data_IF_796826932108
#
_entry.id   IF_796826932108
#
_cell.length_a   1.000
_cell.length_b   1.000
_cell.length_c   1.000
_cell.angle_alpha   90.00
_cell.angle_beta   90.00
_cell.angle_gamma   90.00
#
_symmetry.space_group_name_H-M   'P 1'
#
loop_
_entity.id
_entity.type
_entity.pdbx_description
1 polymer ?
#
# COMPACT_ATOMS: atom_id res chain seq x y z
N UNK A 1 -14.66 5.51 48.51
CA UNK A 1 -16.00 5.50 49.26
C UNK A 1 -17.25 5.55 48.67
N UNK A 2 -17.89 4.74 49.02
CA UNK A 2 -19.24 4.21 48.04
C UNK A 2 -20.37 5.77 48.60
N UNK A 3 -20.74 6.28 47.56
CA UNK A 3 -22.26 7.30 47.55
C UNK A 3 -23.47 6.89 48.12
N UNK A 4 -23.92 7.62 48.54
CA UNK A 4 -25.54 7.55 49.19
C UNK A 4 -26.26 7.84 47.91
N UNK A 5 -27.17 7.21 47.56
CA UNK A 5 -28.08 8.06 46.70
C UNK A 5 -28.67 9.10 47.06
N UNK A 6 -28.80 9.68 47.73
CA UNK A 6 -29.55 11.46 48.36
C UNK A 6 -28.85 11.89 47.61
N UNK A 7 -27.01 11.53 48.17
CA UNK A 7 -26.08 12.79 47.93
C UNK A 7 -26.25 12.87 46.76
N UNK A 8 -26.47 11.64 45.78
CA UNK A 8 -25.78 11.97 44.56
C UNK A 8 -27.21 13.02 43.52
N UNK A 9 -28.71 12.67 44.45
CA UNK A 9 -29.61 13.55 44.16
C UNK A 9 -29.52 14.55 44.16
N UNK A 10 -29.14 15.37 45.00
CA UNK A 10 -28.51 16.51 45.58
C UNK A 10 -27.78 17.31 44.91
N UNK A 11 -26.72 17.13 44.04
CA UNK A 11 -26.17 18.07 43.32
C UNK A 11 -26.30 18.55 42.09
N UNK A 12 -26.58 19.35 41.83
CA UNK A 12 -26.94 19.95 39.94
C UNK A 12 -26.71 18.96 39.17
N UNK A 13 -27.73 19.15 38.28
CA UNK A 13 -27.13 18.01 36.99
C UNK A 13 -27.28 18.49 35.86
N UNK A 14 -26.72 17.97 34.83
CA UNK A 14 -26.55 18.27 33.74
C UNK A 14 -27.30 16.73 33.17
N UNK A 15 -28.54 17.36 32.36
CA UNK A 15 -29.70 15.87 31.91
C UNK A 15 -28.42 14.93 30.91
N UNK A 16 -26.72 14.54 31.24
CA UNK A 16 -26.61 14.04 30.28
C UNK A 16 -26.17 11.98 31.11
N UNK A 17 -26.98 11.66 30.78
CA UNK A 17 -27.41 10.05 30.89
C UNK A 17 -26.73 9.11 30.00
N UNK A 18 -25.97 8.49 29.96
CA UNK A 18 -25.26 7.10 28.91
C UNK A 18 -24.96 5.99 29.62
N UNK A 19 -24.73 5.34 28.91
CA UNK A 19 -24.90 3.64 29.11
C UNK A 19 -23.12 3.50 28.50
N UNK A 20 -22.88 2.71 29.63
CA UNK A 20 -21.46 1.85 29.66
C UNK A 20 -20.73 0.74 30.14
N UNK A 21 -19.92 -0.27 29.61
CA UNK A 21 -19.42 -1.13 30.02
C UNK A 21 -18.33 -1.34 31.18
N UNK A 22 -18.92 -1.51 32.13
CA UNK A 22 -17.42 -2.03 33.35
C UNK A 22 -16.67 -3.12 33.06
N UNK A 23 -15.00 -2.53 32.69
CA UNK A 23 -13.92 -3.01 32.30
C UNK A 23 -13.18 -3.50 33.59
N UNK A 24 -13.37 -2.69 34.83
CA UNK A 24 -12.47 -2.60 36.08
C UNK A 24 -13.39 -2.55 37.09
N UNK A 25 -12.71 -3.16 38.32
CA UNK A 25 -13.76 -2.64 39.61
C UNK A 25 -12.33 -2.84 40.66
N UNK A 26 -12.67 -1.38 41.48
CA UNK A 26 -11.34 -1.14 42.72
C UNK A 26 -12.01 -0.68 43.95
N UNK A 27 -12.27 -1.17 44.54
CA UNK A 27 -12.76 -0.96 46.21
C UNK A 27 -13.74 0.07 46.91
N UNK A 28 -14.44 0.78 45.70
CA UNK A 28 -15.19 1.82 45.51
C UNK A 28 -15.60 3.34 44.24
N UNK A 29 -14.60 2.78 43.01
CA UNK A 29 -14.69 2.77 41.71
C UNK A 29 -14.56 1.72 40.86
N UNK A 30 -15.48 2.08 39.87
CA UNK A 30 -15.60 0.99 38.82
C UNK A 30 -14.94 2.09 37.41
N UNK A 31 -13.82 1.50 36.65
CA UNK A 31 -13.53 2.24 35.26
C UNK A 31 -15.05 1.29 34.44
N UNK A 32 -14.91 2.21 33.36
CA UNK A 32 -16.01 2.18 32.60
C UNK A 32 -15.61 2.29 31.05
N UNK A 33 -15.63 1.64 30.38
CA UNK A 33 -15.72 1.89 28.34
C UNK A 33 -16.76 2.82 28.08
N UNK A 34 -16.83 4.18 27.74
CA UNK A 34 -17.31 5.46 27.55
C UNK A 34 -16.71 5.44 25.95
N UNK A 35 -18.13 5.21 24.96
CA UNK A 35 -17.40 5.48 23.80
C UNK A 35 -15.78 5.16 22.88
N UNK A 36 -15.72 3.92 23.47
CA UNK A 36 -14.15 3.61 23.29
C UNK A 36 -12.53 3.81 23.91
N UNK A 37 -13.28 5.02 25.61
CA UNK A 37 -12.33 5.66 26.07
C UNK A 37 -12.89 5.08 27.63
N UNK A 38 -11.84 4.84 28.34
CA UNK A 38 -12.03 4.30 29.52
C UNK A 38 -12.17 5.67 30.69
N UNK A 39 -12.88 5.48 31.50
CA UNK A 39 -13.15 6.34 32.45
C UNK A 39 -13.52 5.44 33.92
N UNK A 40 -12.66 6.17 34.79
CA UNK A 40 -13.12 5.74 36.70
C UNK A 40 -14.01 6.65 37.05
N UNK A 41 -14.94 6.42 37.37
CA UNK A 41 -16.33 6.55 38.05
C UNK A 41 -16.47 5.79 39.66
N UNK A 42 -17.20 7.03 40.49
CA UNK A 42 -17.49 6.73 41.25
C UNK A 42 -19.16 5.71 41.78
N UNK A 43 -19.74 4.68 42.27
CA UNK A 43 -20.80 3.96 41.91
C UNK A 43 -21.71 4.14 43.36
N UNK A 44 -22.54 4.06 43.35
CA UNK A 44 -23.62 3.92 44.71
C UNK A 44 -23.23 3.13 45.25
N UNK A 45 -23.46 2.86 47.05
CA UNK A 45 -23.34 1.86 47.87
C UNK A 45 -24.43 0.67 47.23
N UNK A 46 -25.38 1.05 46.71
CA UNK A 46 -26.53 -0.23 47.06
C UNK A 46 -26.18 -1.08 45.56
N UNK A 47 -25.29 -0.50 44.57
CA UNK A 47 -24.86 -1.25 43.67
C UNK A 47 -23.15 -2.05 43.94
N UNK A 48 -23.38 -3.45 43.63
CA UNK A 48 -22.14 -4.00 43.69
C UNK A 48 -21.70 -4.22 42.20
N UNK A 49 -20.73 -3.77 41.74
CA UNK A 49 -20.33 -3.57 40.50
C UNK A 49 -19.17 -5.29 40.44
N UNK A 50 -19.61 -5.43 38.85
CA UNK A 50 -19.05 -6.75 38.78
C UNK A 50 -18.64 -6.28 37.28
N UNK A 51 -17.07 -6.70 36.79
CA UNK A 51 -16.78 -7.07 35.41
C UNK A 51 -17.60 -7.32 34.16
N UNK A 52 -17.77 -6.54 32.88
CA UNK A 52 -18.73 -7.33 32.31
C UNK A 52 -20.54 -6.70 32.97
N UNK A 53 -20.32 -5.81 33.80
CA UNK A 53 -21.86 -5.02 33.72
C UNK A 53 -22.00 -4.16 32.91
N UNK A 54 -22.83 -3.92 32.04
CA UNK A 54 -23.93 -2.93 31.39
C UNK A 54 -24.46 -2.00 32.46
N UNK A 55 -24.23 -0.63 32.85
CA UNK A 55 -24.00 0.62 33.61
C UNK A 55 -24.94 1.94 33.48
N UNK A 56 -25.77 2.15 33.95
CA UNK A 56 -26.24 3.91 33.33
C UNK A 56 -25.08 4.74 34.00
N UNK A 57 -24.71 5.28 33.47
CA UNK A 57 -23.75 6.34 33.86
C UNK A 57 -24.59 7.99 34.29
N UNK A 58 -24.13 8.44 35.07
CA UNK A 58 -24.95 10.44 34.73
C UNK A 58 -23.60 11.29 35.19
N UNK A 59 -23.52 12.49 34.62
CA UNK A 59 -23.05 13.22 34.67
C UNK A 59 -23.53 14.80 35.62
N UNK A 60 -22.78 14.65 36.76
CA UNK A 60 -22.73 16.26 37.16
C UNK A 60 -22.65 17.33 36.47
N UNK A 61 -23.41 18.08 36.99
CA UNK A 61 -22.89 19.87 36.83
C UNK A 61 -21.74 20.13 36.83
N UNK A 62 -20.75 19.50 37.55
CA UNK A 62 -19.13 19.60 37.44
C UNK A 62 -18.63 19.10 36.33
N UNK A 63 -19.38 17.86 35.78
CA UNK A 63 -18.52 17.06 34.82
C UNK A 63 -18.05 15.65 35.48
N UNK A 64 -18.23 15.40 36.63
CA UNK A 64 -17.85 14.20 37.23
C UNK A 64 -19.12 13.63 36.95
N UNK A 65 -19.08 11.90 36.67
CA UNK A 65 -19.83 10.58 36.65
C UNK A 65 -19.79 9.82 37.30
N UNK A 66 -20.90 8.98 37.64
CA UNK A 66 -21.70 8.23 38.87
C UNK A 66 -22.33 7.38 37.82
N UNK A 67 -22.19 5.71 38.11
CA UNK A 67 -22.42 4.53 38.02
C UNK A 67 -23.70 4.19 38.93
N UNK A 68 -24.65 4.27 38.11
CA UNK A 68 -26.19 4.56 39.54
C UNK A 68 -26.58 3.07 39.79
N UNK A 69 -26.05 1.80 38.67
CA UNK A 69 -26.45 0.36 38.57
C UNK A 69 -26.82 0.02 37.49
N UNK A 70 -26.47 -1.54 37.82
CA UNK A 70 -26.53 -2.36 36.65
C UNK A 70 -27.99 -2.10 35.69
N UNK A 71 -27.42 -2.14 34.04
CA UNK A 71 -29.38 -2.10 33.14
C UNK A 71 -29.19 -3.65 32.40
N UNK A 72 -28.02 -4.40 32.56
CA UNK A 72 -28.31 -5.69 32.10
C UNK A 72 -26.27 -6.14 32.05
N UNK A 73 -26.38 -7.22 31.40
CA UNK A 73 -24.93 -8.09 31.34
C UNK A 73 -25.02 -8.52 30.37
N UNK A 74 -23.88 -7.79 29.57
CA UNK A 74 -23.61 -7.92 27.73
C UNK A 74 -22.20 -8.86 28.24
N UNK A 75 -22.01 -10.30 27.66
CA UNK A 75 -20.75 -10.88 28.03
C UNK A 75 -19.41 -10.17 27.15
N UNK A 76 -18.66 -9.18 27.75
CA UNK A 76 -17.34 -8.98 26.83
C UNK A 76 -17.77 -9.83 25.44
N UNK A 77 -17.99 -8.59 24.20
CA UNK A 77 -17.38 -9.42 23.16
C UNK A 77 -15.88 -9.48 23.04
N UNK A 78 -15.39 -10.77 23.43
CA UNK A 78 -13.99 -11.05 23.57
C UNK A 78 -13.25 -10.32 22.72
N UNK A 79 -12.03 -10.41 22.39
CA UNK A 79 -10.64 -9.57 21.75
C UNK A 79 -11.28 -9.51 20.57
N UNK A 80 -11.72 -9.05 19.82
CA UNK A 80 -11.75 -9.20 18.22
C UNK A 80 -10.43 -10.16 17.50
N UNK A 81 -10.95 -11.33 16.87
CA UNK A 81 -10.00 -11.98 16.12
C UNK A 81 -9.13 -10.83 15.42
N UNK A 82 -7.61 -11.06 15.73
CA UNK A 82 -7.03 -10.38 14.79
C UNK A 82 -7.27 -10.65 13.33
N UNK A 83 -7.60 -9.39 12.55
CA UNK A 83 -7.59 -9.18 10.82
C UNK A 83 -7.25 -10.86 10.20
N UNK A 84 -7.54 -11.43 9.80
CA UNK A 84 -7.22 -12.72 8.84
C UNK A 84 -6.39 -11.69 8.34
N UNK A 85 -4.91 -12.11 7.96
CA UNK A 85 -3.84 -11.98 7.55
C UNK A 85 -3.88 -12.40 5.32
N UNK A 86 -4.29 -11.51 4.21
CA UNK A 86 -4.78 -11.95 3.23
C UNK A 86 -3.36 -12.89 2.86
N UNK A 87 -3.93 -14.44 2.45
CA UNK A 87 -3.04 -15.80 2.08
C UNK A 87 -3.09 -15.59 0.29
N UNK A 88 -3.17 -14.36 -0.36
CA UNK A 88 -3.17 -14.27 -1.75
C UNK A 88 -3.59 -12.23 -2.02
N UNK A 89 -3.22 -11.81 -3.07
CA UNK A 89 -3.88 -10.85 -3.76
C UNK A 89 -2.96 -10.43 -4.88
N UNK A 90 -3.21 -9.04 -5.03
CA UNK A 90 -2.88 -7.87 -6.10
C UNK A 90 -1.74 -6.50 -5.86
N UNK A 91 -0.77 -6.99 -5.70
CA UNK A 91 0.05 -5.89 -5.12
C UNK A 91 1.10 -5.19 -6.25
N UNK A 92 0.38 -3.63 -6.23
CA UNK A 92 0.86 -2.34 -7.53
C UNK A 92 2.02 -1.92 -6.56
N UNK A 93 3.48 -1.71 -7.15
CA UNK A 93 4.53 -0.91 -7.15
C UNK A 93 4.99 -0.13 -7.97
N UNK A 94 4.88 1.81 -7.92
CA UNK A 94 5.38 2.25 -8.81
C UNK A 94 6.86 2.26 -8.50
N UNK A 95 7.12 2.69 -9.67
CA UNK A 95 9.08 2.93 -10.26
C UNK A 95 9.30 4.05 -9.34
N UNK A 96 10.42 3.93 -8.42
CA UNK A 96 11.03 5.14 -7.91
C UNK A 96 11.96 6.25 -8.93
N UNK A 97 12.50 5.58 -9.77
CA UNK A 97 13.40 6.49 -10.86
C UNK A 97 12.74 5.72 -12.49
N UNK A 98 13.57 6.41 -13.56
CA UNK A 98 13.14 6.10 -14.68
C UNK A 98 14.19 6.73 -15.29
N UNK A 99 14.58 6.27 -16.76
CA UNK A 99 15.44 6.81 -17.54
C UNK A 99 16.25 6.29 -18.61
N UNK A 100 16.58 6.76 -19.53
CA UNK A 100 17.12 6.02 -21.05
C UNK A 100 18.64 6.42 -21.33
N UNK A 101 18.97 6.08 -22.14
CA UNK A 101 20.58 5.81 -23.10
C UNK A 101 20.47 5.88 -24.32
N UNK A 102 21.29 6.37 -24.71
CA UNK A 102 21.70 6.08 -26.36
C UNK A 102 23.40 5.73 -26.29
N UNK A 103 23.65 4.71 -27.16
CA UNK A 103 24.51 4.27 -27.36
C UNK A 103 25.38 4.08 -26.09
N UNK A 104 25.17 3.70 -25.04
CA UNK A 104 25.67 2.94 -23.84
C UNK A 104 25.74 4.51 -22.84
N UNK A 105 25.41 6.06 -23.31
CA UNK A 105 25.53 6.86 -22.29
C UNK A 105 24.14 6.98 -22.23
N UNK A 106 23.68 7.81 -20.47
CA UNK A 106 22.91 8.29 -19.74
C UNK A 106 22.29 9.85 -20.69
N UNK A 107 20.99 9.70 -21.41
CA UNK A 107 20.65 10.74 -21.93
C UNK A 107 20.54 11.64 -21.12
N UNK A 108 20.39 13.33 -21.06
CA UNK A 108 20.29 14.08 -20.31
C UNK A 108 19.02 15.14 -21.11
N UNK A 109 18.69 15.06 -22.02
CA UNK A 109 17.75 16.03 -22.72
C UNK A 109 16.17 15.75 -22.38
N UNK A 110 16.30 14.00 -22.44
CA UNK A 110 14.58 13.97 -21.92
C UNK A 110 14.95 12.70 -20.67
N UNK A 111 14.02 12.69 -19.77
CA UNK A 111 13.24 11.09 -18.91
C UNK A 111 12.59 10.37 -18.99
N UNK A 112 12.30 9.82 -20.54
CA UNK A 112 11.47 9.24 -20.83
C UNK A 112 11.86 7.85 -21.29
N UNK A 113 11.28 7.06 -21.34
CA UNK A 113 11.93 5.43 -21.23
C UNK A 113 11.90 5.04 -22.40
N UNK A 114 12.82 4.99 -23.70
CA UNK A 114 12.99 4.54 -24.98
C UNK A 114 13.43 3.21 -24.90
N UNK A 115 13.01 2.68 -26.39
CA UNK A 115 13.58 1.19 -26.92
C UNK A 115 13.97 1.48 -28.45
N UNK A 116 14.91 1.15 -28.74
CA UNK A 116 15.11 1.01 -30.46
C UNK A 116 16.20 2.53 -30.79
N UNK A 117 16.21 2.42 -32.33
CA UNK A 117 16.72 3.50 -33.02
C UNK A 117 15.81 4.65 -33.83
N UNK A 118 15.74 5.87 -33.04
CA UNK A 118 14.69 7.43 -33.68
C UNK A 118 15.37 6.91 -35.14
N UNK A 119 14.39 7.20 -35.51
CA UNK A 119 13.97 7.36 -37.20
C UNK A 119 14.64 9.04 -37.32
N UNK A 120 15.31 9.64 -36.43
CA UNK A 120 15.62 10.92 -37.21
C UNK A 120 17.22 10.92 -36.50
N UNK A 121 17.87 10.23 -35.97
CA UNK A 121 19.24 10.23 -35.91
C UNK A 121 19.68 8.93 -35.66
N UNK A 122 20.93 7.97 -35.78
CA UNK A 122 21.88 7.06 -35.15
C UNK A 122 21.50 6.76 -33.73
N UNK A 123 21.59 5.55 -33.36
CA UNK A 123 21.95 5.32 -32.08
C UNK A 123 20.63 4.64 -31.43
N UNK A 124 21.08 3.70 -30.45
CA UNK A 124 20.02 2.41 -29.83
C UNK A 124 19.98 2.89 -28.66
N UNK A 125 18.61 3.31 -28.77
CA UNK A 125 17.92 3.63 -27.08
C UNK A 125 17.81 1.80 -26.44
N UNK A 126 17.83 2.52 -24.88
CA UNK A 126 17.84 1.44 -23.81
C UNK A 126 16.99 2.45 -22.48
N UNK A 127 15.45 1.98 -22.28
CA UNK A 127 15.28 2.53 -21.41
C UNK A 127 15.19 1.55 -19.96
N UNK A 128 15.10 1.93 -18.46
CA UNK A 128 14.67 1.19 -17.68
C UNK A 128 13.78 2.33 -16.52
N UNK A 129 13.72 1.20 -15.94
CA UNK A 129 12.93 1.68 -14.03
C UNK A 129 13.25 0.97 -13.46
N UNK A 130 13.60 1.30 -12.12
CA UNK A 130 13.43 0.97 -10.30
C UNK A 130 12.49 0.98 -9.67
N UNK A 131 12.71 -0.12 -9.04
CA UNK A 131 11.88 0.00 -7.67
C UNK A 131 11.91 0.06 -6.72
N UNK A 132 13.63 0.28 -5.82
CA UNK A 132 14.08 0.68 -4.63
C UNK A 132 14.10 -0.89 -3.99
N UNK A 133 13.59 -1.03 -2.77
CA UNK A 133 13.55 -1.92 -1.90
C UNK A 133 12.01 -2.12 -1.51
N UNK A 134 11.13 -1.43 -2.24
CA UNK A 134 9.79 -1.72 -1.49
C UNK A 134 9.03 -2.97 -1.86
N UNK A 135 9.24 -3.74 -3.22
CA UNK A 135 8.93 -4.99 -3.74
C UNK A 135 9.48 -6.02 -2.82
N UNK A 136 10.56 -5.75 -2.48
CA UNK A 136 11.37 -7.29 -1.85
C UNK A 136 10.87 -6.87 -0.25
N UNK A 137 10.77 -5.82 0.13
CA UNK A 137 10.28 -5.56 1.76
C UNK A 137 8.66 -6.26 1.55
N UNK A 138 7.83 -5.95 0.58
CA UNK A 138 6.17 -6.25 0.85
C UNK A 138 6.06 -7.89 0.63
N UNK A 139 6.84 -8.63 -0.50
CA UNK A 139 6.58 -10.04 -0.82
C UNK A 139 7.79 -11.09 -0.49
N UNK A 140 8.65 -10.76 0.56
CA UNK A 140 9.83 -11.36 1.01
C UNK A 140 8.31 -13.03 1.92
N UNK A 141 9.34 -13.66 0.73
CA UNK A 141 8.72 -15.35 1.21
C UNK A 141 7.96 -15.48 0.68
N UNK A 142 6.63 -14.28 0.08
CA UNK A 142 5.50 -14.57 -1.09
C UNK A 142 5.94 -15.83 -2.22
N UNK A 143 4.99 -16.30 -2.71
CA UNK A 143 5.28 -17.21 -4.07
C UNK A 143 4.53 -15.65 -4.77
N UNK A 144 4.98 -15.53 -5.99
CA UNK A 144 4.37 -14.36 -7.39
C UNK A 144 4.62 -15.41 -8.32
N UNK A 145 2.92 -15.73 -8.74
CA UNK A 145 2.70 -16.55 -10.09
C UNK A 145 2.50 -15.45 -11.06
N UNK A 146 2.17 -14.23 -11.51
CA UNK A 146 2.00 -13.36 -12.52
C UNK A 146 2.40 -12.00 -12.13
N UNK A 147 2.98 -11.18 -13.07
CA UNK A 147 3.11 -9.81 -13.14
C UNK A 147 2.76 -9.38 -14.24
N UNK A 148 2.70 -8.01 -14.37
CA UNK A 148 2.25 -6.74 -15.38
C UNK A 148 2.72 -5.17 -15.30
N UNK A 149 3.72 -5.06 -16.29
CA UNK A 149 4.13 -3.89 -16.44
C UNK A 149 2.93 -2.54 -17.09
N UNK A 150 3.13 -1.05 -16.08
CA UNK A 150 2.34 0.00 -16.91
C UNK A 150 2.93 0.14 -18.04
N UNK A 151 2.37 0.46 -19.30
CA UNK A 151 3.25 1.32 -20.49
C UNK A 151 2.40 2.43 -20.61
N UNK A 152 2.90 3.51 -21.02
CA UNK A 152 2.66 4.39 -21.98
C UNK A 152 3.08 4.86 -22.77
N UNK A 153 2.54 4.60 -23.94
CA UNK A 153 3.49 5.25 -25.20
C UNK A 153 3.11 6.74 -25.58
N UNK A 154 4.18 7.42 -25.73
CA UNK A 154 4.22 8.73 -25.97
C UNK A 154 4.26 8.77 -27.67
N UNK A 155 4.22 9.96 -28.02
CA UNK A 155 4.80 10.70 -29.70
C UNK A 155 5.51 10.28 -30.39
N UNK A 156 6.60 9.52 -31.25
CA UNK A 156 7.37 9.47 -31.86
C UNK A 156 7.43 8.13 -32.90
N UNK A 157 8.50 8.18 -33.84
CA UNK A 157 8.65 6.87 -34.27
C UNK A 157 7.33 6.71 -35.56
N UNK A 158 6.70 5.44 -35.38
CA UNK A 158 5.67 4.82 -36.31
C UNK A 158 4.35 5.30 -35.92
N UNK A 159 3.49 6.14 -35.98
CA UNK A 159 2.42 6.26 -35.40
C UNK A 159 1.56 5.02 -35.09
N UNK A 160 1.53 3.92 -35.55
CA UNK A 160 0.81 2.21 -35.35
C UNK A 160 1.23 1.79 -34.76
N UNK A 161 0.63 0.55 -33.96
CA UNK A 161 1.23 -0.23 -33.06
C UNK A 161 2.51 -1.00 -32.81
N UNK A 162 3.63 -0.33 -32.00
CA UNK A 162 4.67 -1.25 -32.13
C UNK A 162 4.90 -2.12 -31.13
N UNK A 163 5.55 -3.05 -31.02
CA UNK A 163 5.67 -3.89 -30.20
C UNK A 163 6.70 -3.21 -29.29
N UNK A 164 6.78 -3.91 -28.01
CA UNK A 164 7.11 -3.52 -26.50
C UNK A 164 8.07 -4.52 -26.14
N UNK A 165 9.43 -4.32 -26.13
CA UNK A 165 10.41 -5.38 -25.62
C UNK A 165 11.10 -5.00 -24.45
N UNK A 166 10.32 -6.18 -23.41
CA UNK A 166 10.78 -5.77 -22.34
C UNK A 166 12.47 -6.16 -21.92
N UNK A 167 13.14 -5.94 -20.64
CA UNK A 167 13.95 -6.76 -19.98
C UNK A 167 14.54 -6.45 -18.56
N UNK A 168 15.12 -7.27 -17.78
CA UNK A 168 14.85 -7.17 -16.53
C UNK A 168 16.90 -6.97 -16.39
N UNK A 169 17.08 -6.11 -15.03
CA UNK A 169 18.11 -6.33 -14.87
C UNK A 169 18.59 -5.50 -13.36
N UNK A 170 19.89 -5.78 -12.92
CA UNK A 170 19.91 -5.96 -11.23
C UNK A 170 20.49 -4.39 -11.22
N UNK A 171 20.56 -3.73 -11.34
CA UNK A 171 20.91 -2.22 -11.63
C UNK A 171 19.96 -1.98 -10.42
N UNK A 172 20.75 -0.94 -8.89
CA UNK A 172 19.82 -0.65 -8.10
C UNK A 172 19.16 0.96 -7.68
N UNK A 173 20.04 1.40 -8.73
CA UNK A 173 19.65 3.19 -9.01
C UNK A 173 20.19 3.32 -10.70
N UNK A 174 19.48 4.49 -11.06
CA UNK A 174 20.00 4.83 -12.44
C UNK A 174 21.37 4.92 -12.00
N UNK A 175 22.27 4.93 -13.27
CA UNK A 175 23.83 5.36 -13.66
C UNK A 175 24.25 6.31 -14.68
N UNK A 176 25.37 6.45 -14.81
CA UNK A 176 25.85 6.85 -16.35
C UNK A 176 25.72 6.05 -17.51
N UNK A 177 25.64 4.95 -17.21
CA UNK A 177 25.85 3.72 -18.08
C UNK A 177 24.14 3.13 -18.18
N UNK A 178 24.21 2.25 -19.27
CA UNK A 178 22.79 1.61 -19.10
C UNK A 178 22.73 0.54 -18.18
N UNK A 179 21.66 0.31 -17.89
CA UNK A 179 22.30 -1.16 -16.86
C UNK A 179 22.26 -2.67 -17.56
N UNK A 180 22.85 -3.52 -17.33
CA UNK A 180 23.39 -4.75 -18.00
C UNK A 180 22.20 -5.60 -17.78
N UNK A 181 21.66 -6.56 -19.05
CA UNK A 181 20.20 -6.89 -19.38
C UNK A 181 20.86 -8.19 -18.35
N UNK A 182 20.07 -8.79 -17.70
CA UNK A 182 20.12 -10.02 -17.31
C UNK A 182 19.46 -11.39 -17.76
N UNK A 183 18.31 -10.57 -18.50
CA UNK A 183 17.28 -11.64 -18.85
C UNK A 183 16.52 -10.45 -20.04
N UNK A 184 15.48 -11.18 -21.08
CA UNK A 184 15.47 -10.59 -22.66
C UNK A 184 16.44 -10.11 -23.43
N UNK A 185 16.02 -8.56 -24.10
CA UNK A 185 15.24 -7.97 -24.98
C UNK A 185 13.78 -9.56 -24.90
N UNK A 186 12.64 -8.90 -24.34
CA UNK A 186 11.29 -9.71 -24.83
C UNK A 186 10.16 -9.59 -25.04
N UNK A 187 9.28 -9.51 -26.43
CA UNK A 187 8.13 -8.92 -26.81
C UNK A 187 6.92 -9.64 -25.47
N UNK A 188 6.55 -8.49 -24.87
CA UNK A 188 5.84 -8.31 -24.30
C UNK A 188 4.24 -7.59 -24.14
N UNK A 189 3.97 -7.10 -25.74
CA UNK A 189 2.86 -6.20 -26.35
C UNK A 189 3.15 -5.51 -27.25
N UNK A 190 2.27 -4.69 -28.16
CA UNK A 190 2.42 -3.47 -28.53
C UNK A 190 1.47 -2.44 -28.37
N UNK A 191 2.06 -1.33 -28.90
CA UNK A 191 1.20 -0.02 -28.17
C UNK A 191 1.12 0.93 -29.45
N UNK A 192 -0.01 1.61 -29.87
CA UNK A 192 0.03 2.53 -30.82
C UNK A 192 0.14 3.86 -29.89
N UNK A 193 0.68 5.04 -30.63
CA UNK A 193 1.04 6.23 -29.74
C UNK A 193 -0.12 6.85 -28.89
N UNK A 194 -0.29 7.02 -27.77
CA UNK A 194 -1.40 7.54 -26.95
C UNK A 194 -1.82 6.65 -26.39
N UNK A 195 -1.41 5.11 -26.57
CA UNK A 195 -2.02 4.00 -26.04
C UNK A 195 -1.58 3.89 -24.83
N UNK A 196 -1.88 3.45 -23.74
CA UNK A 196 -1.43 2.87 -22.50
C UNK A 196 -1.76 1.44 -21.79
N UNK A 197 -1.13 0.84 -20.92
CA UNK A 197 -1.72 -0.14 -20.95
C UNK A 197 -1.10 -0.99 -20.10
N UNK A 198 -1.20 -2.08 -19.33
CA UNK A 198 -0.93 -3.09 -18.76
C UNK A 198 -0.08 -4.53 -19.10
N UNK A 199 0.90 -4.44 -19.73
CA UNK A 199 1.19 -5.27 -20.34
C UNK A 199 1.70 -6.93 -19.86
N UNK A 200 2.01 -7.67 -20.30
CA UNK A 200 2.20 -9.15 -19.09
C UNK A 200 3.70 -9.39 -19.07
N UNK A 201 4.59 -9.37 -17.95
CA UNK A 201 5.73 -9.93 -17.63
C UNK A 201 6.02 -11.08 -17.89
N UNK A 202 7.36 -11.35 -18.70
CA UNK A 202 7.80 -12.88 -19.21
C UNK A 202 7.76 -13.58 -17.93
N UNK A 203 7.51 -15.03 -17.56
CA UNK A 203 7.44 -15.65 -17.17
C UNK A 203 8.77 -16.13 -15.38
N UNK A 204 8.48 -15.90 -14.68
CA UNK A 204 9.82 -16.01 -13.45
C UNK A 204 9.96 -14.24 -13.30
N UNK A 205 9.84 -13.58 -13.78
CA UNK A 205 10.16 -11.80 -13.58
C UNK A 205 9.59 -11.58 -12.46
N UNK A 206 8.49 -11.78 -12.60
CA UNK A 206 7.81 -11.36 -10.96
C UNK A 206 8.09 -11.93 -10.05
N UNK A 207 8.24 -13.20 -9.76
CA UNK A 207 9.38 -14.10 -8.81
C UNK A 207 10.66 -13.66 -8.25
N UNK A 208 11.30 -13.21 -9.55
CA UNK A 208 12.70 -12.65 -9.50
C UNK A 208 12.69 -10.85 -8.55
N UNK A 209 11.73 -10.51 -9.17
CA UNK A 209 11.74 -9.03 -8.57
C UNK A 209 11.34 -9.29 -7.29
N UNK A 210 10.25 -10.17 -6.97
CA UNK A 210 9.90 -10.85 -5.23
C UNK A 210 10.82 -11.08 -4.45
N UNK A 211 12.14 -11.45 -4.98
CA UNK A 211 12.95 -12.55 -4.69
C UNK A 211 14.21 -11.43 -4.49
N UNK A 212 14.45 -10.30 -5.01
CA UNK A 212 15.35 -9.80 -5.08
C UNK A 212 16.25 -10.07 -6.20
N UNK A 213 16.43 -11.01 -7.19
CA UNK A 213 17.18 -11.61 -8.38
C UNK A 213 17.23 -10.47 -9.30
N UNK A 214 16.04 -9.45 -9.18
CA UNK A 214 15.67 -8.53 -10.15
C UNK A 214 16.18 -7.28 -9.51
N UNK A 215 16.68 -6.04 -9.65
CA UNK A 215 16.34 -4.98 -9.24
C UNK A 215 15.56 -4.30 -9.97
N UNK A 216 15.02 -4.13 -11.07
CA UNK A 216 14.36 -3.36 -12.17
C UNK A 216 14.08 -3.85 -13.66
N UNK A 217 13.38 -3.38 -14.20
CA UNK A 217 12.72 -3.70 -15.67
C UNK A 217 13.20 -2.67 -16.25
N UNK A 218 13.56 -2.38 -17.69
CA UNK A 218 13.62 -1.65 -18.95
C UNK A 218 13.03 -1.85 -20.33
N UNK A 219 13.31 -1.21 -21.14
CA UNK A 219 12.58 -1.39 -22.83
C UNK A 219 13.77 -1.15 -23.40
N UNK A 220 14.34 -2.69 -24.41
CA UNK A 220 15.20 -2.46 -25.00
C UNK A 220 14.96 -3.68 -26.66
N UNK A 221 15.21 -2.77 -27.57
CA UNK A 221 15.11 -4.03 -28.81
C UNK A 221 16.41 -4.99 -29.00
N UNK A 222 15.76 -6.36 -29.41
CA UNK A 222 16.92 -7.97 -29.19
C UNK A 222 18.24 -6.96 -30.23
N UNK A 223 17.61 -5.73 -31.17
CA UNK A 223 18.71 -5.68 -32.22
C UNK A 223 18.48 -4.19 -33.08
N UNK A 224 19.57 -4.01 -33.55
CA UNK A 224 19.17 -2.32 -34.07
C UNK A 224 18.28 -1.86 -35.28
N UNK A 225 16.87 -2.67 -34.67
CA UNK A 225 16.15 -2.66 -35.84
C UNK A 225 15.06 -1.64 -36.01
N UNK A 226 15.42 -0.34 -35.75
CA UNK A 226 14.69 0.83 -36.24
C UNK A 226 13.75 1.08 -35.19
N UNK A 227 13.34 -0.04 -34.40
CA UNK A 227 12.05 -0.47 -33.85
C UNK A 227 11.93 1.09 -32.62
N UNK A 228 11.29 2.31 -33.12
CA UNK A 228 11.58 3.38 -31.56
C UNK A 228 10.48 3.48 -31.33
N UNK A 229 10.45 3.51 -29.84
CA UNK A 229 9.35 3.51 -29.31
C UNK A 229 9.62 4.25 -27.78
N UNK A 230 9.61 5.79 -27.59
CA UNK A 230 8.99 6.33 -26.42
C UNK A 230 8.27 6.03 -25.52
N UNK A 231 8.46 5.13 -24.63
CA UNK A 231 7.37 5.26 -23.34
C UNK A 231 7.40 6.33 -22.55
N UNK A 232 6.24 6.99 -21.86
CA UNK A 232 6.34 7.79 -20.81
C UNK A 232 7.34 7.92 -19.19
N UNK A 233 7.97 8.79 -19.51
CA UNK A 233 8.87 8.18 -18.14
C UNK A 233 8.15 9.23 -16.85
N UNK A 234 8.61 9.09 -15.12
CA UNK A 234 7.88 9.29 -14.44
C UNK A 234 7.25 10.97 -14.28
N UNK A 235 7.87 11.97 -14.94
CA UNK A 235 7.46 12.76 -14.97
C UNK A 235 6.04 13.25 -16.28
N UNK A 236 6.34 12.13 -17.36
CA UNK A 236 4.51 12.56 -18.09
C UNK A 236 3.98 11.23 -17.50
N UNK A 237 3.90 10.56 -16.86
CA UNK A 237 3.24 9.52 -16.44
C UNK A 237 3.55 8.99 -15.10
N UNK A 238 3.36 9.46 -13.45
CA UNK A 238 3.84 9.03 -12.28
C UNK A 238 3.28 6.95 -12.11
N UNK A 239 2.41 6.37 -13.18
CA UNK A 239 2.50 5.01 -12.90
C UNK A 239 3.65 4.66 -14.01
N UNK A 240 4.13 5.31 -15.28
CA UNK A 240 5.32 4.76 -15.39
C UNK A 240 6.19 3.84 -15.58
N UNK A 241 6.04 2.54 -15.79
CA UNK A 241 6.91 1.22 -15.35
C UNK A 241 6.10 0.62 -14.13
N UNK A 242 5.38 1.47 -13.29
CA UNK A 242 4.82 0.86 -12.17
C UNK A 242 4.54 -0.82 -12.41
N UNK A 243 4.63 -1.62 -11.45
CA UNK A 243 4.16 -3.40 -11.84
C UNK A 243 2.82 -3.92 -10.47
N UNK A 244 2.40 -4.42 -11.21
CA UNK A 244 1.04 -5.12 -10.38
C UNK A 244 1.95 -6.81 -10.87
N UNK A 245 1.79 -7.43 -9.26
CA UNK A 245 2.55 -8.10 -9.18
C UNK A 245 0.93 -9.39 -8.12
N UNK A 246 1.14 -10.20 -8.78
CA UNK A 246 -0.25 -11.37 -7.93
C UNK A 246 0.53 -12.55 -7.17
N UNK A 247 0.09 -12.00 -6.05
CA UNK A 247 1.55 -12.99 -5.00
C UNK A 247 0.29 -13.97 -3.90
N UNK A 248 0.41 -14.68 -3.74
CA UNK A 248 0.22 -15.89 -2.59
C UNK A 248 1.02 -16.16 -1.41
N UNK A 249 0.34 -16.49 -0.34
CA UNK A 249 1.33 -16.71 1.07
C UNK A 249 2.31 -18.13 0.71
N UNK A 250 3.47 -18.32 1.62
CA UNK A 250 3.85 -19.31 1.38
C UNK A 250 3.40 -20.77 1.75
#
# INVERSE_FOLDING_TARGET
>A
MPLDLADVLRRPRTTEARTALVTGVDGGAVTVNLDGGEITVGHLAAYTPAVGDVVLILATAAGTWYALGKLGATTDPGPNPPPDTPTSGTATFPATAAGSYLDGSARTDRRDVLQGSDPSGAGSNQGAWWYGTAITGTLAGAVVGAGRIWVRRLPGGSQGPVTVYAYAHTATAPTSAPPAIVDGPTAVGALAVGEAAWLPLPAGWAQSLADGAVSGLGLATPDDTGLFLAAAGLASDPQSGAVELDWSAP
#
